data_IF_345002109848
#
_entry.id   IF_345002109848
#
_cell.length_a   1.000
_cell.length_b   1.000
_cell.length_c   1.000
_cell.angle_alpha   90.00
_cell.angle_beta   90.00
_cell.angle_gamma   90.00
#
_symmetry.space_group_name_H-M   'P 1'
#
loop_
_entity.id
_entity.type
_entity.pdbx_description
1 polymer ?
#
# COMPACT_ATOMS: atom_id res chain seq x y z
N UNK A 1 10.78 -55.28 -32.67
CA UNK A 1 10.64 -54.96 -31.62
C UNK A 1 11.30 -53.79 -30.20
N UNK A 2 12.29 -54.29 -30.21
CA UNK A 2 13.49 -53.63 -29.73
C UNK A 2 13.77 -52.24 -29.88
N UNK A 3 14.22 -51.84 -31.69
CA UNK A 3 14.08 -50.53 -32.12
C UNK A 3 12.73 -49.39 -31.54
N UNK A 4 11.39 -50.16 -31.31
CA UNK A 4 10.19 -49.15 -30.79
C UNK A 4 10.19 -48.83 -29.20
N UNK A 5 11.01 -49.99 -28.55
CA UNK A 5 11.02 -49.66 -27.09
C UNK A 5 12.12 -48.76 -26.74
N UNK A 6 13.19 -48.83 -27.81
CA UNK A 6 14.57 -47.87 -27.50
C UNK A 6 13.70 -46.37 -27.89
N UNK A 7 13.08 -45.90 -28.93
CA UNK A 7 12.51 -44.95 -29.20
C UNK A 7 11.16 -44.41 -27.82
N UNK A 8 10.43 -45.18 -27.58
CA UNK A 8 9.86 -45.08 -26.13
C UNK A 8 10.70 -44.81 -25.24
N UNK A 9 11.62 -45.51 -24.86
CA UNK A 9 12.32 -45.05 -23.78
C UNK A 9 12.99 -43.84 -23.67
N UNK A 10 13.83 -42.99 -24.83
CA UNK A 10 14.16 -42.12 -25.07
C UNK A 10 12.93 -41.07 -24.90
N UNK A 11 12.26 -41.29 -25.63
CA UNK A 11 11.02 -40.49 -25.78
C UNK A 11 10.21 -40.35 -24.78
N UNK A 12 10.36 -41.06 -23.32
CA UNK A 12 9.96 -41.24 -21.74
C UNK A 12 11.22 -40.17 -20.90
N UNK A 13 12.23 -40.57 -21.14
CA UNK A 13 13.32 -40.36 -19.99
C UNK A 13 13.46 -38.36 -20.72
N UNK A 14 13.31 -37.87 -21.89
CA UNK A 14 13.09 -36.64 -22.12
C UNK A 14 11.83 -36.15 -21.62
N UNK A 15 11.11 -36.65 -21.76
CA UNK A 15 9.77 -36.16 -21.38
C UNK A 15 9.67 -35.72 -19.86
N UNK A 16 10.38 -36.93 -19.16
CA UNK A 16 11.00 -36.45 -17.95
C UNK A 16 11.77 -35.22 -17.55
N UNK A 17 12.93 -35.47 -18.11
CA UNK A 17 13.48 -33.95 -18.14
C UNK A 17 12.89 -32.80 -17.69
N UNK A 18 12.07 -33.15 -18.83
CA UNK A 18 11.55 -31.23 -19.55
C UNK A 18 10.61 -31.66 -17.98
N UNK A 19 9.74 -32.60 -17.54
CA UNK A 19 8.93 -32.15 -16.57
C UNK A 19 9.86 -31.91 -14.87
N UNK A 20 10.78 -32.34 -14.87
CA UNK A 20 11.66 -32.07 -13.36
C UNK A 20 12.06 -30.30 -14.01
N UNK A 21 12.60 -30.53 -15.38
CA UNK A 21 13.18 -28.36 -15.64
C UNK A 21 11.81 -27.68 -14.98
N UNK A 22 11.29 -28.02 -15.34
CA UNK A 22 9.74 -27.24 -15.49
C UNK A 22 9.21 -27.14 -13.82
N UNK A 23 9.59 -28.03 -13.03
CA UNK A 23 8.87 -28.68 -11.63
C UNK A 23 10.11 -27.85 -10.76
N UNK A 24 11.65 -27.90 -11.19
CA UNK A 24 12.36 -27.57 -10.60
C UNK A 24 12.76 -26.01 -10.71
N UNK A 25 12.05 -25.60 -11.76
CA UNK A 25 12.70 -24.01 -11.87
C UNK A 25 11.26 -23.46 -10.91
N UNK A 26 10.25 -23.78 -10.88
CA UNK A 26 8.99 -23.22 -9.57
C UNK A 26 9.20 -23.62 -8.55
N UNK A 27 9.64 -24.90 -7.91
CA UNK A 27 10.66 -25.21 -6.86
C UNK A 27 11.91 -24.08 -6.07
N UNK A 28 12.88 -23.47 -6.98
CA UNK A 28 13.63 -22.34 -6.61
C UNK A 28 13.01 -21.19 -6.84
N UNK A 29 12.27 -20.71 -7.72
CA UNK A 29 11.61 -19.67 -7.56
C UNK A 29 10.31 -19.09 -5.72
N UNK A 30 9.96 -20.21 -5.22
CA UNK A 30 9.19 -20.42 -4.49
C UNK A 30 10.24 -20.35 -3.37
N UNK A 31 11.14 -20.79 -2.94
CA UNK A 31 12.28 -21.24 -2.32
C UNK A 31 13.37 -19.30 -1.99
N UNK A 32 13.48 -19.35 -3.33
CA UNK A 32 13.92 -17.74 -3.47
C UNK A 32 13.02 -16.95 -3.05
N UNK A 33 11.92 -16.76 -3.29
CA UNK A 33 11.22 -15.56 -2.56
C UNK A 33 10.68 -15.58 -1.22
N UNK A 34 10.78 -16.90 -0.73
CA UNK A 34 10.98 -17.27 1.18
C UNK A 34 11.97 -16.83 1.53
N UNK A 35 13.32 -16.89 1.11
CA UNK A 35 14.22 -16.80 1.35
C UNK A 35 14.77 -15.40 1.08
N UNK A 36 14.15 -14.50 0.29
CA UNK A 36 13.98 -13.04 0.15
C UNK A 36 13.41 -12.68 0.99
N UNK A 37 12.08 -13.07 1.48
CA UNK A 37 10.86 -12.42 2.03
C UNK A 37 11.53 -11.89 3.39
N UNK A 38 12.61 -13.14 3.89
CA UNK A 38 12.76 -13.33 5.38
C UNK A 38 14.09 -12.68 5.64
N UNK A 39 14.91 -11.76 4.48
CA UNK A 39 15.94 -10.87 4.29
C UNK A 39 15.83 -9.62 4.09
N UNK A 40 14.39 -9.14 3.48
CA UNK A 40 13.82 -7.40 2.93
C UNK A 40 12.86 -7.37 4.44
N UNK A 41 13.65 -7.30 5.15
CA UNK A 41 13.23 -7.12 6.21
C UNK A 41 13.84 -5.30 7.04
N UNK A 42 12.62 -4.87 6.60
CA UNK A 42 12.69 -3.12 6.89
C UNK A 42 12.67 -2.48 8.38
N UNK A 43 13.58 -3.10 8.60
CA UNK A 43 13.69 -2.52 10.28
C UNK A 43 14.48 -0.80 10.68
N UNK A 44 13.73 -0.01 10.70
CA UNK A 44 14.32 0.83 11.07
C UNK A 44 12.80 1.71 11.92
N UNK A 45 13.40 2.44 13.27
CA UNK A 45 12.48 3.52 13.50
C UNK A 45 12.68 4.49 12.88
N UNK A 46 11.85 5.02 12.07
CA UNK A 46 12.08 6.24 11.69
C UNK A 46 11.14 7.73 12.23
N UNK A 47 11.49 8.26 13.48
CA UNK A 47 10.90 9.61 14.02
C UNK A 47 9.98 10.10 13.33
N UNK A 48 10.31 10.78 12.18
CA UNK A 48 9.78 11.20 11.24
C UNK A 48 8.58 10.53 10.36
N UNK A 49 7.95 10.04 11.13
CA UNK A 49 7.08 9.25 10.48
C UNK A 49 5.94 8.62 11.54
N UNK A 50 5.04 9.58 11.39
CA UNK A 50 3.64 9.37 12.43
C UNK A 50 2.55 8.42 12.09
N UNK A 51 1.69 7.49 12.54
CA UNK A 51 0.71 6.97 12.49
C UNK A 51 -0.43 7.09 13.18
N UNK A 52 -1.56 7.69 12.31
CA UNK A 52 -2.46 8.15 13.10
C UNK A 52 -3.46 6.52 12.46
N UNK A 53 -4.03 5.73 13.98
CA UNK A 53 -4.81 4.50 13.44
C UNK A 53 -6.49 4.62 13.40
N UNK A 54 -7.03 4.17 12.63
CA UNK A 54 -8.12 4.16 12.69
C UNK A 54 -8.88 2.36 13.08
N UNK A 55 -9.73 2.53 14.03
CA UNK A 55 -9.88 1.11 14.72
C UNK A 55 -11.25 1.09 15.75
N UNK A 56 -11.45 -0.24 15.70
CA UNK A 56 -13.12 -0.17 16.49
C UNK A 56 -13.07 0.78 17.48
N UNK A 57 -12.33 0.94 18.22
CA UNK A 57 -12.51 2.09 19.49
C UNK A 57 -12.75 3.74 18.33
N UNK A 58 -12.48 3.83 16.83
CA UNK A 58 -12.44 5.22 16.56
C UNK A 58 -14.08 5.03 16.22
N UNK A 59 -13.97 4.03 15.88
CA UNK A 59 -15.62 3.28 14.91
C UNK A 59 -16.53 3.16 16.40
N UNK A 60 -16.48 3.02 17.11
CA UNK A 60 -17.49 2.88 18.51
C UNK A 60 -17.46 4.19 19.01
N UNK A 61 -16.72 5.10 19.01
CA UNK A 61 -16.84 6.62 19.45
C UNK A 61 -17.25 7.89 18.47
N UNK A 62 -17.16 7.76 17.12
CA UNK A 62 -17.12 8.15 16.11
C UNK A 62 -18.41 8.27 14.83
N UNK A 63 -18.69 6.77 15.48
CA UNK A 63 -19.61 6.63 14.60
C UNK A 63 -19.55 5.36 13.37
N UNK A 64 -20.22 5.16 12.82
CA UNK A 64 -19.89 4.04 12.04
C UNK A 64 -19.31 4.04 10.81
N UNK A 65 -18.61 3.27 9.98
CA UNK A 65 -17.55 3.35 8.60
C UNK A 65 -18.64 3.33 7.31
N UNK A 66 -18.32 4.41 6.46
CA UNK A 66 -17.13 5.35 6.72
C UNK A 66 -17.53 6.50 7.68
N UNK A 67 -16.06 6.77 8.54
CA UNK A 67 -16.09 8.49 9.59
C UNK A 67 -16.72 9.35 8.59
N UNK A 68 -17.57 10.40 9.46
CA UNK A 68 -18.17 11.88 8.69
C UNK A 68 -16.97 12.53 8.53
N UNK A 69 -17.16 13.37 7.43
CA UNK A 69 -16.11 14.19 6.93
C UNK A 69 -15.83 15.32 8.06
N UNK A 70 -16.48 15.49 8.75
CA UNK A 70 -16.38 16.82 9.67
C UNK A 70 -15.29 16.04 10.40
N UNK A 71 -15.22 14.68 11.12
CA UNK A 71 -13.98 14.16 11.68
C UNK A 71 -12.96 14.53 11.02
N UNK A 72 -12.53 13.96 9.85
CA UNK A 72 -11.45 14.53 9.08
C UNK A 72 -10.85 15.63 9.01
N UNK A 73 -12.08 16.97 8.77
CA UNK A 73 -11.78 18.50 8.90
C UNK A 73 -11.16 18.48 10.25
N UNK A 74 -11.99 18.46 11.34
CA UNK A 74 -11.56 18.29 12.62
C UNK A 74 -9.59 17.90 12.97
N UNK A 75 -9.32 16.58 12.16
CA UNK A 75 -8.43 16.26 12.44
C UNK A 75 -7.55 16.96 11.81
N UNK A 76 -7.49 17.20 10.52
CA UNK A 76 -6.74 17.98 9.83
C UNK A 76 -6.46 19.63 10.40
N UNK A 77 -7.54 19.97 10.96
CA UNK A 77 -7.08 21.34 11.44
C UNK A 77 -6.14 21.34 12.55
N UNK A 78 -6.03 20.05 13.44
CA UNK A 78 -5.04 19.88 14.94
C UNK A 78 -3.87 19.34 14.48
N UNK A 79 -3.62 19.07 13.02
CA UNK A 79 -2.29 18.44 12.92
C UNK A 79 -1.58 19.27 11.87
N UNK A 80 -0.16 19.57 12.33
CA UNK A 80 0.99 19.99 11.55
C UNK A 80 2.06 19.85 11.34
N UNK A 81 1.88 18.62 10.57
CA UNK A 81 3.05 18.49 9.94
C UNK A 81 3.17 18.49 8.48
N UNK A 82 4.46 17.93 7.65
CA UNK A 82 4.84 18.35 6.51
C UNK A 82 4.44 17.73 5.52
N UNK A 83 3.74 16.85 5.40
CA UNK A 83 2.98 16.09 4.82
C UNK A 83 1.87 15.07 5.45
N UNK A 84 0.38 15.04 4.72
CA UNK A 84 -0.15 14.51 5.80
C UNK A 84 -0.66 13.45 4.67
N UNK A 85 -0.47 12.20 4.50
CA UNK A 85 -1.01 10.85 3.72
C UNK A 85 -1.95 10.08 4.15
N UNK A 86 -3.21 10.16 4.04
CA UNK A 86 -4.63 9.78 4.05
C UNK A 86 -4.98 8.49 3.40
N UNK A 87 -5.02 6.98 3.95
CA UNK A 87 -4.95 5.88 3.07
C UNK A 87 -6.68 6.11 3.41
N UNK A 88 -7.66 6.49 3.05
CA UNK A 88 -8.72 6.53 2.63
C UNK A 88 -9.24 7.27 1.50
N UNK A 89 -9.56 6.60 0.40
CA UNK A 89 -10.08 7.21 -1.04
C UNK A 89 -10.92 8.26 -1.05
N UNK A 90 -11.83 8.47 -0.07
CA UNK A 90 -13.40 9.55 -0.39
C UNK A 90 -14.13 9.77 -1.92
N UNK A 91 -14.40 8.20 -2.44
CA UNK A 91 -14.92 8.06 -3.66
C UNK A 91 -16.35 8.80 -3.87
N UNK A 92 -17.07 8.57 -2.60
CA UNK A 92 -18.33 9.41 -2.54
C UNK A 92 -18.50 10.47 -1.73
N UNK A 93 -19.09 11.21 -2.31
CA UNK A 93 -19.73 12.78 -2.63
C UNK A 93 -20.67 12.76 -0.86
N UNK A 94 -20.48 13.91 -0.61
CA UNK A 94 -21.51 13.59 1.08
C UNK A 94 -21.40 15.60 0.88
N UNK A 95 -22.65 15.89 1.51
CA UNK A 95 -22.89 17.54 1.92
C UNK A 95 -21.75 18.21 2.89
N UNK A 96 -21.34 17.33 3.43
CA UNK A 96 -19.63 18.07 3.79
C UNK A 96 -18.53 18.30 3.49
N UNK A 97 -18.23 17.88 2.27
CA UNK A 97 -16.99 17.67 1.38
C UNK A 97 -16.09 19.25 1.38
N UNK A 98 -17.22 20.12 1.74
CA UNK A 98 -16.31 20.80 1.84
C UNK A 98 -15.82 21.65 3.25
N UNK A 99 -16.44 20.89 4.50
CA UNK A 99 -15.77 21.07 5.30
C UNK A 99 -13.68 20.71 5.50
N UNK A 100 -14.09 19.45 4.41
CA UNK A 100 -12.58 18.88 4.77
C UNK A 100 -12.22 19.05 3.58
N UNK A 101 -12.35 19.63 2.50
CA UNK A 101 -11.95 20.53 1.66
C UNK A 101 -10.99 21.81 2.05
N UNK A 102 -11.46 22.57 3.21
CA UNK A 102 -11.45 24.04 3.33
C UNK A 102 -10.09 23.30 4.22
N UNK A 103 -10.01 22.38 5.32
CA UNK A 103 -8.74 22.39 6.42
C UNK A 103 -7.72 21.51 5.22
N UNK A 104 -7.71 21.07 3.94
CA UNK A 104 -6.66 20.63 3.23
C UNK A 104 -6.28 21.92 2.33
N UNK A 105 -6.52 22.90 2.30
CA UNK A 105 -6.49 24.07 1.58
C UNK A 105 -4.72 24.47 1.64
N UNK A 106 -4.26 24.16 2.64
CA UNK A 106 -3.00 24.80 3.08
C UNK A 106 -1.98 23.97 3.55
N UNK A 107 -2.38 22.74 3.52
CA UNK A 107 -1.68 21.63 3.63
C UNK A 107 -1.39 20.33 2.68
N UNK A 108 -0.05 20.08 2.76
CA UNK A 108 0.40 18.88 1.68
C UNK A 108 -0.50 17.18 1.60
N UNK A 109 -1.26 17.72 1.58
CA UNK A 109 -2.60 16.43 2.04
C UNK A 109 -2.00 15.65 0.79
N UNK A 110 -1.86 14.09 0.98
CA UNK A 110 -1.89 13.37 -0.09
C UNK A 110 -3.03 12.18 -0.01
N UNK A 111 -4.16 11.63 -1.14
CA UNK A 111 -5.07 10.85 -0.83
C UNK A 111 -4.74 9.62 -1.53
N UNK A 112 -5.65 8.74 -1.06
CA UNK A 112 -5.57 7.55 -1.87
C UNK A 112 -6.77 7.63 -2.89
N UNK A 113 -6.23 6.75 -3.80
CA UNK A 113 -6.76 6.51 -5.27
C UNK A 113 -6.78 4.81 -5.42
N UNK A 114 -7.20 4.26 -6.01
CA UNK A 114 -7.28 2.95 -6.53
C UNK A 114 -6.99 2.06 -8.15
N UNK A 115 -6.32 1.72 -8.35
CA UNK A 115 -6.40 1.09 -9.50
C UNK A 115 -7.46 -0.03 -9.69
N UNK A 116 -7.90 -0.13 -10.96
CA UNK A 116 -8.81 -1.42 -10.99
C UNK A 116 -7.93 -2.75 -11.62
N UNK A 117 -8.61 -3.76 -10.93
CA UNK A 117 -7.74 -4.94 -11.32
C UNK A 117 -6.97 -5.01 -12.82
N UNK A 118 -7.69 -4.55 -14.10
CA UNK A 118 -7.06 -5.15 -14.74
C UNK A 118 -5.66 -3.52 -15.17
N UNK A 119 -5.62 -2.73 -14.38
CA UNK A 119 -4.58 -1.65 -13.90
C UNK A 119 -4.08 -0.49 -14.84
N UNK A 120 -6.42 -0.47 -15.44
CA UNK A 120 -5.58 0.79 -17.26
C UNK A 120 -6.63 1.63 -16.52
N UNK A 121 -7.33 1.55 -15.33
CA UNK A 121 -8.07 2.72 -14.67
C UNK A 121 -7.80 2.66 -13.55
N UNK A 122 -7.89 3.87 -12.84
CA UNK A 122 -7.51 4.74 -11.77
C UNK A 122 -8.73 5.69 -11.02
N UNK A 123 -9.72 5.39 -10.06
CA UNK A 123 -10.54 5.56 -9.65
C UNK A 123 -10.20 6.86 -8.47
N UNK A 124 -9.85 7.75 -8.48
CA UNK A 124 -9.27 8.94 -8.06
C UNK A 124 -10.73 9.67 -6.85
N UNK A 125 -10.28 10.24 -5.89
CA UNK A 125 -10.84 10.50 -4.80
C UNK A 125 -11.58 12.15 -5.37
N UNK A 126 -12.56 12.10 -4.53
CA UNK A 126 -13.57 13.21 -5.02
C UNK A 126 -13.05 14.68 -5.31
N UNK A 127 -12.15 15.01 -4.00
CA UNK A 127 -11.19 15.85 -4.15
C UNK A 127 -10.41 16.49 -5.15
N UNK A 128 -9.26 15.51 -5.88
CA UNK A 128 -8.70 15.30 -7.11
C UNK A 128 -7.30 16.34 -6.74
N UNK A 129 -7.55 16.60 -5.56
CA UNK A 129 -5.83 17.36 -4.94
C UNK A 129 -5.19 15.81 -4.38
N UNK A 130 -3.89 16.01 -4.81
CA UNK A 130 -2.39 15.23 -4.61
C UNK A 130 -3.06 13.70 -4.48
N UNK A 131 -3.16 12.42 -4.71
CA UNK A 131 -3.59 11.28 -4.70
C UNK A 131 -2.22 10.40 -5.66
N UNK A 132 -2.39 8.85 -4.91
CA UNK A 132 -1.52 8.09 -5.59
C UNK A 132 -2.59 6.88 -4.93
N UNK A 133 -1.97 5.79 -5.87
CA UNK A 133 -2.42 4.41 -5.37
C UNK A 133 -2.41 3.35 -4.11
N UNK A 134 -3.09 3.06 -3.71
CA UNK A 134 -2.38 2.37 -2.40
C UNK A 134 -2.67 0.90 -2.69
N UNK A 135 -3.44 0.09 -3.56
CA UNK A 135 -3.51 -1.40 -3.96
C UNK A 135 -2.64 -1.82 -4.81
N UNK A 136 -1.80 -2.87 -4.17
CA UNK A 136 -0.94 -3.67 -4.64
C UNK A 136 -1.05 -5.06 -4.84
N UNK A 137 -1.09 -5.54 -6.13
CA UNK A 137 -1.91 -6.40 -6.11
C UNK A 137 -0.97 -7.83 -5.59
N UNK A 138 -1.58 -8.93 -5.55
CA UNK A 138 -0.75 -9.94 -4.31
C UNK A 138 -0.48 -11.23 -5.58
N UNK A 139 0.75 -11.66 -5.20
CA UNK A 139 1.47 -12.47 -5.90
C UNK A 139 0.60 -13.71 -5.92
N UNK A 140 0.66 -15.09 -6.93
CA UNK A 140 -0.32 -16.04 -6.85
C UNK A 140 0.20 -17.22 -5.72
N UNK A 141 1.14 -16.97 -4.58
CA UNK A 141 0.97 -17.14 -3.40
C UNK A 141 0.18 -16.07 -2.13
N UNK A 142 -0.30 -15.25 -2.68
CA UNK A 142 -0.67 -13.97 -1.80
C UNK A 142 -0.02 -12.90 -0.99
N UNK A 143 1.30 -13.31 -1.17
CA UNK A 143 2.08 -12.01 -1.08
C UNK A 143 2.10 -10.91 -2.06
N UNK A 144 2.10 -9.59 -1.25
CA UNK A 144 2.28 -8.47 -2.68
C UNK A 144 3.65 -7.90 -2.13
N UNK A 145 4.55 -8.17 -2.98
CA UNK A 145 5.48 -8.24 -3.41
C UNK A 145 6.10 -6.90 -3.72
N UNK A 146 5.93 -6.24 -4.73
CA UNK A 146 6.08 -5.17 -5.95
C UNK A 146 4.67 -4.37 -6.30
N UNK A 147 5.48 -3.28 -5.70
CA UNK A 147 4.85 -2.23 -6.81
C UNK A 147 4.95 -2.18 -8.01
N UNK A 148 3.19 -2.14 -9.14
CA UNK A 148 3.69 -2.18 -10.21
C UNK A 148 4.00 -0.64 -10.91
N UNK A 149 4.67 -1.07 -11.80
CA UNK A 149 5.06 -0.23 -12.72
C UNK A 149 3.76 0.22 -13.42
N UNK A 150 3.11 1.30 -13.43
CA UNK A 150 1.52 2.05 -13.67
C UNK A 150 2.35 3.02 -14.55
N UNK A 151 1.12 3.79 -15.78
CA UNK A 151 1.20 5.56 -15.52
C UNK A 151 0.66 5.95 -14.72
N UNK A 152 0.12 5.71 -13.82
CA UNK A 152 -0.48 6.67 -12.06
C UNK A 152 0.92 6.31 -11.41
N UNK A 153 0.75 7.30 -10.48
CA UNK A 153 1.68 7.44 -9.61
C UNK A 153 1.23 6.53 -8.23
N UNK A 154 2.22 5.70 -7.81
CA UNK A 154 1.94 4.99 -5.90
C UNK A 154 1.25 6.13 -5.02
N UNK A 155 0.73 5.93 -4.31
CA UNK A 155 0.80 6.76 -3.09
C UNK A 155 2.00 6.86 -2.21
N UNK A 156 2.59 6.39 -1.81
CA UNK A 156 3.73 6.47 -1.29
C UNK A 156 5.32 7.32 -2.16
N UNK A 157 5.00 6.73 -3.77
CA UNK A 157 5.95 7.92 -4.07
C UNK A 157 5.24 9.23 -4.40
N UNK A 158 4.18 9.76 -4.45
CA UNK A 158 3.78 11.11 -4.41
C UNK A 158 4.14 11.94 -2.95
N UNK A 159 3.82 10.68 -1.87
CA UNK A 159 3.98 11.04 -0.34
C UNK A 159 5.77 11.69 -0.45
N UNK A 160 6.65 11.17 -1.18
CA UNK A 160 7.66 11.31 -1.15
C UNK A 160 8.31 12.42 -1.99
N UNK A 161 7.82 12.49 -3.29
CA UNK A 161 7.53 13.44 -3.72
C UNK A 161 7.75 15.01 -3.50
N UNK A 162 6.73 14.99 -2.78
CA UNK A 162 6.16 16.33 -2.27
C UNK A 162 7.03 16.33 -0.66
N UNK A 163 7.58 15.46 -0.07
CA UNK A 163 8.36 15.82 0.89
C UNK A 163 9.70 16.09 0.46
N UNK A 164 9.91 15.47 -0.26
CA UNK A 164 11.83 15.85 -0.75
C UNK A 164 11.74 17.00 -1.63
N UNK A 165 10.33 17.66 -2.50
CA UNK A 165 10.28 17.99 -3.35
C UNK A 165 11.45 17.66 -4.29
N UNK A 166 11.57 16.35 -4.64
CA UNK A 166 12.33 15.81 -5.62
C UNK A 166 11.74 14.22 -6.58
N UNK A 167 12.41 13.97 -7.48
CA UNK A 167 11.50 12.77 -7.84
C UNK A 167 11.91 11.37 -7.31
N UNK A 168 11.34 11.09 -6.52
CA UNK A 168 11.34 9.73 -6.18
C UNK A 168 10.88 8.23 -7.18
N UNK A 169 12.25 7.35 -7.05
CA UNK A 169 12.09 6.35 -7.55
C UNK A 169 11.47 5.33 -7.18
N UNK A 170 10.21 4.61 -7.88
CA UNK A 170 9.60 3.66 -7.64
C UNK A 170 10.73 1.78 -7.88
N UNK A 171 11.89 2.03 -6.76
CA UNK A 171 11.93 1.05 -6.35
C UNK A 171 11.40 -0.37 -6.15
N UNK A 172 11.45 -1.18 -7.29
CA UNK A 172 10.89 -2.49 -6.96
C UNK A 172 11.22 -3.21 -5.82
N UNK A 173 10.68 -2.33 -4.36
CA UNK A 173 10.75 -2.80 -3.02
C UNK A 173 10.14 -3.96 -2.60
N UNK A 174 10.40 -4.92 -2.62
CA UNK A 174 10.30 -5.71 -1.35
C UNK A 174 9.37 -5.66 -0.66
N UNK A 175 8.17 -5.55 -0.53
CA UNK A 175 7.12 -5.21 1.01
C UNK A 175 7.13 -5.67 1.71
N UNK A 176 8.01 -5.98 2.59
CA UNK A 176 7.82 -6.73 4.11
C UNK A 176 8.10 -5.73 4.81
N UNK A 177 6.93 -5.26 5.11
CA UNK A 177 6.52 -3.78 6.25
C UNK A 177 5.29 -4.43 7.27
N UNK A 178 6.07 -4.63 8.36
CA UNK A 178 5.66 -5.21 9.84
C UNK A 178 5.28 -3.78 10.55
N UNK A 179 4.47 -3.22 10.64
CA UNK A 179 3.94 -2.22 11.50
C UNK A 179 4.36 -2.24 12.91
N UNK A 180 3.90 -3.55 13.14
CA UNK A 180 4.12 -4.25 14.82
C UNK A 180 5.10 -4.59 15.03
N UNK A 181 6.35 -4.73 14.40
CA UNK A 181 7.36 -4.68 14.24
C UNK A 181 8.67 -3.32 14.18
N UNK A 182 7.72 -2.10 14.13
CA UNK A 182 8.50 -0.79 13.26
C UNK A 182 7.73 0.37 14.76
N UNK A 183 8.72 0.57 15.93
CA UNK A 183 8.37 1.91 16.28
C UNK A 183 8.23 2.94 16.16
N UNK A 184 7.18 2.73 15.08
CA UNK A 184 6.68 4.20 14.69
C UNK A 184 5.94 4.90 16.16
N UNK A 185 6.05 6.21 15.93
CA UNK A 185 4.78 6.84 16.85
C UNK A 185 3.45 6.70 16.42
N UNK A 186 2.87 6.56 17.16
CA UNK A 186 1.28 5.83 17.06
C UNK A 186 0.30 6.89 17.75
N UNK A 187 -0.72 7.71 16.70
CA UNK A 187 -1.76 7.97 17.72
C UNK A 187 -3.48 7.31 17.24
N UNK A 188 -3.90 7.37 18.19
CA UNK A 188 -5.70 6.94 17.66
C UNK A 188 -6.32 8.09 17.30
N UNK A 189 -6.65 7.94 16.21
CA UNK A 189 -7.33 9.32 15.34
C UNK A 189 -8.41 9.57 16.24
N UNK A 190 -9.48 8.77 17.21
CA UNK A 190 -10.48 9.53 17.90
C UNK A 190 -9.54 10.58 18.89
N UNK A 191 -8.46 10.03 19.48
CA UNK A 191 -7.90 10.89 20.82
C UNK A 191 -7.60 11.97 19.92
N UNK A 192 -7.50 12.60 18.96
CA UNK A 192 -7.17 13.84 18.28
C UNK A 192 -8.31 14.33 18.32
N UNK A 193 -9.28 13.66 17.48
CA UNK A 193 -10.44 14.60 16.99
C UNK A 193 -10.71 15.02 18.13
N UNK A 194 -11.24 13.86 18.97
CA UNK A 194 -12.12 14.81 20.50
C UNK A 194 -10.78 15.39 21.49
N UNK A 195 -9.86 15.53 21.58
CA UNK A 195 -8.81 16.35 22.47
C UNK A 195 -8.86 18.19 21.87
N UNK A 196 -8.97 18.49 22.92
CA UNK A 196 -8.53 20.21 22.76
C UNK A 196 -7.19 20.62 22.56
N UNK A 197 -6.33 19.52 22.29
CA UNK A 197 -4.77 19.61 21.91
C UNK A 197 -4.67 19.61 20.37
N UNK A 198 -3.61 20.45 20.17
CA UNK A 198 -2.73 20.58 18.82
C UNK A 198 -1.71 19.45 19.12
N UNK A 199 -1.33 18.92 17.51
CA UNK A 199 -0.29 17.72 17.55
C UNK A 199 0.74 17.91 16.48
N UNK A 200 1.91 18.22 17.21
CA UNK A 200 3.46 17.87 15.51
C UNK A 200 3.60 16.45 15.70
#
# INVERSE_FOLDING_TARGET
MKEKRIVFITGFLVALIIVCAFVGVRLFSYVDNLVTDQFYYVSGNNDNIVLVLIGDETIAKLGAWPIDRENYSKFLDKINAKIIGIDISFFDQTTKDDLIKNSMKDKNVVLASELSNDLKTETAPIFGINYGYVNVPMEKDGVSRKIIETKYTNFAKKVCELYTNDLCKETGTYLNFSYIQNNFKTYKFEDIVLSNKEYD
#
